data_IF_593487081409
#
_entry.id   IF_593487081409
#
_cell.length_a   1.000
_cell.length_b   1.000
_cell.length_c   1.000
_cell.angle_alpha   90.00
_cell.angle_beta   90.00
_cell.angle_gamma   90.00
#
_symmetry.space_group_name_H-M   'P 1'
#
loop_
_entity.id
_entity.type
_entity.pdbx_description
1 polymer ?
#
# COMPACT_ATOMS: atom_id res chain seq x y z
N UNK A 1 -19.51 26.61 21.65
CA UNK A 1 -19.39 26.89 20.21
C UNK A 1 -18.43 25.85 19.67
N UNK A 2 -19.15 24.72 19.09
CA UNK A 2 -18.06 23.34 19.24
C UNK A 2 -18.11 23.31 18.25
N UNK A 3 -16.74 23.32 17.92
CA UNK A 3 -15.87 23.32 16.47
C UNK A 3 -16.12 22.02 16.02
N UNK A 4 -17.21 21.33 15.22
CA UNK A 4 -16.92 19.80 14.73
C UNK A 4 -16.00 19.69 14.26
N UNK A 5 -14.97 18.64 15.00
CA UNK A 5 -13.53 18.02 14.19
C UNK A 5 -14.11 16.94 12.91
N UNK A 6 -13.68 17.39 12.18
CA UNK A 6 -13.83 16.34 10.81
C UNK A 6 -12.84 15.39 10.95
N UNK A 7 -12.88 14.27 10.90
CA UNK A 7 -12.33 12.81 11.04
C UNK A 7 -11.37 12.75 9.70
N UNK A 8 -10.92 13.89 9.56
CA UNK A 8 -10.27 13.75 7.83
C UNK A 8 -8.88 14.05 7.94
N UNK A 9 -7.35 13.61 7.45
CA UNK A 9 -6.30 14.17 7.93
C UNK A 9 -6.15 13.73 6.34
N UNK A 10 -5.35 14.89 5.25
CA UNK A 10 -4.48 14.97 4.17
C UNK A 10 -3.73 14.41 4.49
N UNK A 11 -2.69 13.70 3.59
CA UNK A 11 -1.25 13.05 3.43
C UNK A 11 -0.54 13.04 2.53
N UNK A 12 -0.44 14.72 1.90
CA UNK A 12 0.38 14.71 0.79
C UNK A 12 1.41 14.47 0.47
N UNK A 13 2.69 14.19 1.29
CA UNK A 13 3.72 13.87 1.31
C UNK A 13 3.84 12.36 1.07
N UNK A 14 2.58 11.34 1.44
CA UNK A 14 2.89 9.74 0.59
C UNK A 14 2.84 9.79 -0.98
N UNK A 15 3.75 8.89 -1.39
CA UNK A 15 3.38 8.89 -2.63
C UNK A 15 2.87 7.44 -3.00
N UNK A 16 1.92 7.12 -3.76
CA UNK A 16 1.10 6.61 -4.67
C UNK A 16 1.48 5.88 -5.75
N UNK A 17 1.77 3.93 -5.95
CA UNK A 17 3.07 3.73 -6.94
C UNK A 17 1.73 2.56 -7.30
N UNK A 18 1.33 2.36 -8.50
CA UNK A 18 0.73 0.99 -9.21
C UNK A 18 1.75 0.34 -9.94
N UNK A 19 1.94 -1.09 -9.38
CA UNK A 19 2.44 -2.24 -10.69
C UNK A 19 1.68 -2.62 -11.40
N UNK A 20 1.38 -3.03 -12.50
CA UNK A 20 0.33 -3.69 -13.41
C UNK A 20 0.87 -4.77 -15.02
N UNK A 21 0.65 -5.53 -14.98
CA UNK A 21 1.12 -6.66 -15.92
C UNK A 21 0.92 -7.89 -15.59
N UNK A 22 1.52 -8.98 -15.89
CA UNK A 22 1.39 -10.33 -16.10
C UNK A 22 2.32 -10.85 -15.13
N UNK A 23 3.48 -9.71 -14.89
CA UNK A 23 4.94 -10.37 -14.13
C UNK A 23 4.63 -9.13 -12.63
N UNK A 24 3.82 -8.79 -12.31
CA UNK A 24 3.67 -7.81 -11.14
C UNK A 24 3.87 -8.24 -9.68
N UNK A 25 3.16 -9.26 -9.98
CA UNK A 25 3.45 -9.93 -8.53
C UNK A 25 4.96 -10.60 -8.05
N UNK A 26 5.64 -11.32 -9.43
CA UNK A 26 7.08 -12.01 -9.54
C UNK A 26 7.71 -10.31 -9.45
N UNK A 27 7.49 -9.29 -9.95
CA UNK A 27 8.40 -8.51 -9.89
C UNK A 27 8.51 -8.00 -8.19
N UNK A 28 7.13 -7.61 -7.86
CA UNK A 28 7.10 -7.32 -6.37
C UNK A 28 7.98 -8.14 -5.52
N UNK A 29 7.77 -9.60 -5.47
CA UNK A 29 8.38 -10.45 -4.67
C UNK A 29 9.72 -10.54 -4.87
N UNK A 30 11.02 -9.90 -5.69
CA UNK A 30 11.69 -9.73 -5.63
C UNK A 30 12.38 -7.97 -4.82
N UNK A 31 11.62 -7.84 -4.65
CA UNK A 31 11.87 -6.22 -4.37
C UNK A 31 10.95 -5.99 -3.05
N UNK A 32 10.36 -6.39 -1.91
CA UNK A 32 10.16 -6.42 -0.80
C UNK A 32 10.10 -7.68 0.01
N UNK A 33 10.32 -7.47 1.36
CA UNK A 33 10.93 -8.15 2.01
C UNK A 33 9.86 -9.79 2.31
N UNK A 34 8.42 -9.13 1.88
CA UNK A 34 7.25 -10.00 2.42
C UNK A 34 6.94 -10.74 1.03
N UNK A 35 6.17 -12.14 1.54
CA UNK A 35 5.62 -13.05 0.44
C UNK A 35 4.38 -12.46 0.29
N UNK A 36 4.33 -12.15 -1.58
CA UNK A 36 3.69 -11.17 -2.34
C UNK A 36 2.69 -12.04 -2.87
N UNK A 37 3.23 -13.34 -3.27
CA UNK A 37 2.53 -13.67 -3.93
C UNK A 37 1.19 -15.06 -2.79
N UNK A 38 1.69 -14.85 -1.44
CA UNK A 38 0.77 -15.54 -0.54
C UNK A 38 -0.27 -13.95 -0.66
N UNK A 39 -0.16 -12.95 -0.79
CA UNK A 39 -1.02 -11.80 -0.06
C UNK A 39 -2.49 -11.97 -1.19
N UNK A 40 -3.55 -12.00 -0.20
CA UNK A 40 -4.75 -11.78 -0.49
C UNK A 40 -5.32 -10.41 -0.84
N UNK A 41 -6.06 -10.24 -1.63
CA UNK A 41 -6.68 -8.79 -2.08
C UNK A 41 -7.45 -8.33 -1.02
N UNK A 42 -7.59 -9.11 0.25
CA UNK A 42 -8.16 -8.52 1.44
C UNK A 42 -7.09 -7.83 2.56
N UNK A 43 -6.14 -8.05 2.17
CA UNK A 43 -4.36 -7.53 2.97
C UNK A 43 -3.90 -6.52 2.32
N UNK A 44 -3.25 -5.78 3.74
CA UNK A 44 -2.54 -4.70 3.07
C UNK A 44 -1.55 -4.44 4.38
N UNK A 45 -0.14 -5.52 3.99
CA UNK A 45 1.08 -5.30 5.02
C UNK A 45 2.12 -4.13 5.13
N UNK A 46 2.57 -3.87 6.04
CA UNK A 46 3.53 -2.98 5.62
C UNK A 46 4.74 -3.81 5.51
N UNK A 47 5.19 -3.52 4.38
CA UNK A 47 6.73 -4.30 4.28
C UNK A 47 8.30 -3.36 3.57
N UNK A 48 8.72 -3.97 3.72
CA UNK A 48 10.06 -2.87 3.36
C UNK A 48 11.12 -3.00 1.87
N UNK A 49 11.75 -2.25 1.58
CA UNK A 49 12.27 -2.60 -0.01
C UNK A 49 13.41 -2.97 0.39
#
# INVERSE_FOLDING_TARGET
>A
MSDAFSGACALPHLGDIRVAGDDATTFLQGQLTQDVALLGTDRSPLAAY
#
